data_IF_506394125790
#
_entry.id   IF_506394125790
#
_cell.length_a   1.000
_cell.length_b   1.000
_cell.length_c   1.000
_cell.angle_alpha   90.00
_cell.angle_beta   90.00
_cell.angle_gamma   90.00
#
_symmetry.space_group_name_H-M   'P 1'
#
loop_
_entity.id
_entity.type
_entity.pdbx_description
1 polymer ?
#
# COMPACT_ATOMS: atom_id res chain seq x y z
N UNK A 1 -33.01 35.27 36.83
CA UNK A 1 -34.06 36.05 35.22
C UNK A 1 -32.98 36.82 34.41
N UNK A 2 -32.83 36.41 33.46
CA UNK A 2 -32.80 35.32 32.10
C UNK A 2 -32.03 34.95 32.09
N UNK A 3 -31.71 33.48 31.22
CA UNK A 3 -33.11 32.86 30.02
C UNK A 3 -31.81 33.32 28.83
N UNK A 4 -30.84 32.42 28.81
CA UNK A 4 -30.84 31.85 27.10
C UNK A 4 -29.76 30.57 27.02
N UNK A 5 -30.70 30.18 26.11
CA UNK A 5 -30.64 28.74 26.12
C UNK A 5 -30.06 28.15 24.32
N UNK A 6 -28.80 28.27 24.71
CA UNK A 6 -28.04 27.87 23.43
C UNK A 6 -28.80 26.20 23.13
N UNK A 7 -29.44 26.12 22.61
CA UNK A 7 -30.16 24.98 22.27
C UNK A 7 -29.17 24.32 20.73
N UNK A 8 -28.68 23.40 20.82
CA UNK A 8 -27.69 22.58 19.33
C UNK A 8 -26.99 22.88 18.68
N UNK A 9 -25.66 22.02 18.69
CA UNK A 9 -25.12 21.40 17.82
C UNK A 9 -24.52 20.25 18.53
N UNK A 10 -25.89 19.35 18.33
CA UNK A 10 -25.24 17.81 18.35
C UNK A 10 -25.40 17.56 16.66
N UNK A 11 -24.13 18.32 16.08
CA UNK A 11 -23.46 17.33 15.02
C UNK A 11 -23.00 16.16 15.20
N UNK A 12 -23.62 15.05 15.13
CA UNK A 12 -22.96 13.34 15.46
C UNK A 12 -21.55 13.81 14.14
N UNK A 13 -20.22 13.44 14.96
CA UNK A 13 -19.22 13.34 14.31
C UNK A 13 -19.81 11.89 13.27
N UNK A 14 -20.26 12.74 11.84
CA UNK A 14 -20.97 11.38 11.20
C UNK A 14 -20.19 10.12 10.48
N UNK A 15 -20.58 9.16 11.24
CA UNK A 15 -19.58 7.91 11.14
C UNK A 15 -18.95 7.56 9.57
N UNK A 16 -17.89 6.93 9.39
CA UNK A 16 -17.17 6.99 8.11
C UNK A 16 -18.09 5.71 7.14
N UNK A 17 -19.42 6.39 6.42
CA UNK A 17 -20.14 5.80 5.92
C UNK A 17 -19.40 4.83 4.98
N UNK A 18 -18.44 4.62 4.43
CA UNK A 18 -17.40 4.20 3.34
C UNK A 18 -16.38 3.45 4.62
N UNK A 19 -16.52 2.83 5.05
CA UNK A 19 -16.14 1.42 6.20
C UNK A 19 -16.55 0.72 6.12
N UNK A 20 -16.33 -0.33 6.11
CA UNK A 20 -17.26 -1.82 6.50
C UNK A 20 -16.03 -2.80 6.79
N UNK A 21 -16.49 -3.38 8.34
CA UNK A 21 -16.01 -4.05 9.39
C UNK A 21 -16.99 -5.46 9.53
N UNK A 22 -16.38 -6.70 10.16
CA UNK A 22 -17.34 -7.65 10.54
C UNK A 22 -18.50 -7.37 11.14
N UNK A 23 -18.86 -6.07 11.81
CA UNK A 23 -20.08 -5.43 12.89
C UNK A 23 -20.82 -4.55 11.82
N UNK A 24 -20.44 -4.75 10.58
CA UNK A 24 -21.36 -3.63 9.73
C UNK A 24 -22.48 -4.32 9.60
N UNK A 25 -23.41 -3.56 9.12
CA UNK A 25 -25.08 -3.48 9.17
C UNK A 25 -25.33 -4.57 8.07
N UNK A 26 -24.47 -4.10 7.00
CA UNK A 26 -24.82 -4.51 5.50
C UNK A 26 -23.49 -5.86 5.38
N UNK A 27 -23.97 -7.26 4.87
CA UNK A 27 -22.87 -7.89 4.35
C UNK A 27 -21.91 -7.38 3.64
N UNK A 28 -20.60 -7.82 3.56
CA UNK A 28 -19.66 -7.40 2.73
C UNK A 28 -20.25 -7.25 0.48
N UNK A 29 -20.88 -8.33 0.19
CA UNK A 29 -21.51 -7.83 -1.27
C UNK A 29 -22.84 -6.75 -1.04
N UNK A 30 -23.47 -6.35 -0.10
CA UNK A 30 -24.37 -5.13 0.13
C UNK A 30 -23.68 -4.18 -0.36
N UNK A 31 -22.76 -4.33 0.88
CA UNK A 31 -21.81 -3.40 0.71
C UNK A 31 -21.24 -2.46 -0.06
N UNK A 32 -20.44 -3.74 -0.67
CA UNK A 32 -19.64 -3.56 -2.15
C UNK A 32 -20.24 -3.24 -3.55
N UNK A 33 -21.72 -3.47 -3.41
CA UNK A 33 -22.82 -3.22 -4.35
C UNK A 33 -23.13 -1.91 -4.33
N UNK A 34 -23.58 -1.73 -2.69
CA UNK A 34 -24.03 0.07 -2.67
C UNK A 34 -22.86 1.36 -2.91
N UNK A 35 -21.50 0.96 -2.52
CA UNK A 35 -20.18 1.63 -2.70
C UNK A 35 -19.09 1.49 -3.62
N UNK A 36 -19.51 1.76 -4.80
CA UNK A 36 -18.53 1.24 -5.77
C UNK A 36 -17.46 2.05 -6.03
N UNK A 37 -16.31 1.86 -6.29
CA UNK A 37 -15.05 3.27 -6.30
C UNK A 37 -15.46 3.75 -7.68
N UNK A 38 -15.63 3.29 -8.65
CA UNK A 38 -15.89 3.97 -10.10
C UNK A 38 -16.85 4.80 -10.13
N UNK A 39 -18.16 5.26 -8.48
CA UNK A 39 -19.12 5.88 -8.58
C UNK A 39 -18.98 6.75 -7.44
N UNK A 40 -18.58 5.91 -6.28
CA UNK A 40 -18.66 6.99 -4.88
C UNK A 40 -17.88 7.98 -5.84
N UNK A 41 -18.13 9.20 -5.20
CA UNK A 41 -17.36 10.92 -5.29
C UNK A 41 -16.35 11.31 -3.88
N UNK A 42 -15.16 11.72 -3.62
CA UNK A 42 -14.69 12.38 -2.89
C UNK A 42 -15.25 13.74 -2.55
N UNK A 43 -16.10 13.78 -1.59
CA UNK A 43 -17.02 15.20 -1.20
C UNK A 43 -15.75 16.27 0.14
N UNK A 44 -14.52 15.67 -0.02
CA UNK A 44 -13.20 16.50 0.26
C UNK A 44 -13.04 16.10 1.52
N UNK A 45 -14.32 14.64 2.27
CA UNK A 45 -13.38 14.61 3.51
C UNK A 45 -13.56 12.63 3.61
N UNK A 46 -14.08 12.48 2.52
CA UNK A 46 -14.45 11.02 2.69
C UNK A 46 -13.76 10.20 1.26
N UNK A 47 -12.04 10.15 1.32
CA UNK A 47 -11.62 10.05 -0.39
C UNK A 47 -11.27 8.41 -0.53
N UNK A 48 -11.61 7.33 0.08
CA UNK A 48 -11.51 6.13 0.30
C UNK A 48 -12.93 5.87 0.80
N UNK A 49 -12.70 3.89 -0.14
CA UNK A 49 -13.66 3.43 0.70
C UNK A 49 -12.71 1.86 1.46
N UNK A 50 -13.16 1.71 2.69
CA UNK A 50 -12.19 0.47 3.39
C UNK A 50 -13.26 -0.81 3.85
N UNK A 51 -12.48 -1.19 3.57
CA UNK A 51 -12.69 -3.13 4.04
C UNK A 51 -11.44 -3.64 5.23
N UNK A 52 -12.09 -3.89 6.44
CA UNK A 52 -11.02 -4.34 7.45
C UNK A 52 -11.43 -5.75 7.77
N UNK A 53 -10.69 -6.79 7.51
CA UNK A 53 -11.27 -8.45 8.06
C UNK A 53 -10.97 -7.54 10.01
N UNK A 54 -10.06 -7.26 10.23
CA UNK A 54 -10.01 -7.12 11.76
C UNK A 54 -9.18 -5.64 12.14
N UNK A 55 -9.66 -5.39 13.09
CA UNK A 55 -9.98 -3.73 13.90
C UNK A 55 -8.27 -3.70 13.77
N UNK A 56 -8.12 -2.29 13.24
CA UNK A 56 -7.10 -2.05 12.72
C UNK A 56 -6.39 -1.38 14.61
N UNK A 57 -4.82 -2.36 15.22
CA UNK A 57 -4.85 -1.91 16.27
C UNK A 57 -4.46 -0.21 16.56
N UNK A 58 -4.99 0.42 17.67
CA UNK A 58 -4.89 1.90 17.65
C UNK A 58 -3.39 2.60 17.43
N UNK A 59 -3.52 3.19 16.09
CA UNK A 59 -2.56 3.90 15.61
C UNK A 59 -1.69 5.20 16.59
N UNK A 60 -2.09 5.33 17.98
CA UNK A 60 -2.24 6.47 18.59
C UNK A 60 -0.56 7.02 18.83
N UNK A 61 -0.06 5.94 18.65
CA UNK A 61 1.85 5.81 19.04
C UNK A 61 2.64 6.27 17.91
N UNK A 62 1.99 6.72 16.89
CA UNK A 62 3.06 7.47 15.66
C UNK A 62 3.42 8.44 16.00
N UNK A 63 3.38 9.42 16.67
CA UNK A 63 4.00 11.05 16.57
C UNK A 63 5.04 11.51 16.73
N UNK A 64 5.63 10.20 17.89
CA UNK A 64 7.16 10.04 18.25
C UNK A 64 7.89 9.69 17.37
N UNK A 65 7.60 8.46 16.82
CA UNK A 65 8.63 7.93 15.37
C UNK A 65 8.46 8.59 14.27
N UNK A 66 7.57 9.06 13.97
CA UNK A 66 7.32 10.15 12.75
C UNK A 66 8.42 11.37 12.95
N UNK A 67 8.87 11.84 13.97
CA UNK A 67 9.42 12.59 14.45
C UNK A 67 11.09 12.16 14.07
N UNK A 68 11.32 10.89 14.75
CA UNK A 68 12.74 10.10 15.07
C UNK A 68 12.70 9.90 13.10
N UNK A 69 12.32 9.57 12.53
CA UNK A 69 11.96 8.84 11.09
C UNK A 69 12.42 10.11 9.94
N UNK A 70 11.68 11.28 10.50
CA UNK A 70 12.11 12.65 9.44
C UNK A 70 13.83 13.23 10.00
N UNK A 71 13.83 12.95 11.24
CA UNK A 71 15.67 13.50 11.66
C UNK A 71 16.72 12.35 10.85
N UNK A 72 16.00 10.99 10.72
CA UNK A 72 17.28 10.23 10.07
C UNK A 72 16.81 10.18 8.57
N UNK A 73 15.86 10.51 7.84
CA UNK A 73 15.66 11.12 6.35
C UNK A 73 16.11 12.60 5.96
N UNK A 74 16.27 13.27 6.99
CA UNK A 74 16.82 14.70 6.59
C UNK A 74 18.54 14.17 7.19
N UNK A 75 18.90 13.69 7.49
CA UNK A 75 20.32 13.42 7.92
C UNK A 75 20.72 13.15 6.29
N UNK A 76 20.09 11.97 5.99
CA UNK A 76 20.45 11.25 4.80
C UNK A 76 20.61 11.85 3.08
N UNK A 77 19.35 12.73 3.57
CA UNK A 77 19.19 13.71 1.94
C UNK A 77 20.89 14.82 2.58
N UNK A 78 20.88 15.85 3.80
CA UNK A 78 21.66 16.64 3.83
C UNK A 78 23.50 16.11 3.10
N UNK A 79 23.52 14.57 3.92
CA UNK A 79 24.92 13.88 3.18
C UNK A 79 24.76 14.06 1.78
N UNK A 80 23.63 12.68 1.53
CA UNK A 80 23.49 12.93 -0.37
C UNK A 80 23.43 14.36 -1.08
N UNK A 81 23.38 15.63 -0.84
CA UNK A 81 23.36 17.09 -1.13
C UNK A 81 24.58 17.21 -0.89
N UNK A 82 25.59 16.89 0.14
CA UNK A 82 27.12 17.30 0.61
C UNK A 82 28.04 16.50 -0.40
N UNK A 83 27.45 15.69 -0.67
CA UNK A 83 28.56 14.48 -1.11
C UNK A 83 28.39 14.59 -2.99
N UNK A 84 26.84 15.13 -3.40
CA UNK A 84 26.75 15.58 -4.21
C UNK A 84 27.10 17.54 -5.30
N UNK A 85 27.34 18.40 -4.03
CA UNK A 85 28.23 19.39 -4.16
C UNK A 85 29.64 19.40 -4.07
N UNK A 86 30.22 18.55 -3.06
CA UNK A 86 31.55 18.17 -3.42
C UNK A 86 32.32 17.78 -4.64
N UNK A 87 33.27 18.97 -4.72
CA UNK A 87 34.21 18.71 -6.16
C UNK A 87 34.87 18.09 -6.33
N UNK A 88 35.56 17.54 -5.03
CA UNK A 88 36.53 16.42 -4.77
C UNK A 88 36.04 15.31 -5.45
N UNK A 89 35.33 14.50 -5.11
CA UNK A 89 34.73 13.36 -5.33
C UNK A 89 34.31 13.31 -6.57
N UNK A 90 34.80 12.00 -7.60
CA UNK A 90 34.52 11.86 -8.56
C UNK A 90 32.95 11.23 -8.78
N UNK A 91 32.28 11.81 -10.19
CA UNK A 91 31.02 10.81 -10.00
C UNK A 91 31.12 9.11 -9.99
N UNK A 92 31.91 8.52 -10.80
CA UNK A 92 32.31 7.30 -10.92
C UNK A 92 33.75 6.89 -10.12
N UNK A 93 33.63 5.93 -10.01
CA UNK A 93 35.01 5.37 -9.50
C UNK A 93 36.10 4.85 -10.37
N UNK A 94 37.09 5.67 -10.46
CA UNK A 94 38.07 5.57 -11.75
C UNK A 94 38.88 4.01 -11.66
N UNK A 95 38.15 2.99 -11.20
CA UNK A 95 39.19 1.67 -11.01
C UNK A 95 40.30 1.76 -9.92
N UNK A 96 40.57 2.81 -9.86
CA UNK A 96 41.26 2.71 -8.43
C UNK A 96 40.53 2.38 -7.08
N UNK A 97 40.75 1.03 -6.54
CA UNK A 97 40.53 0.65 -5.51
C UNK A 97 39.96 1.44 -4.47
N UNK A 98 41.11 2.55 -4.30
CA UNK A 98 40.63 3.64 -2.78
C UNK A 98 39.84 4.81 -3.46
N UNK A 99 39.43 4.86 -4.76
CA UNK A 99 38.78 5.89 -4.74
C UNK A 99 37.48 5.89 -4.98
N UNK A 100 36.64 6.64 -3.99
CA UNK A 100 34.91 6.22 -4.25
C UNK A 100 34.48 7.48 -4.40
N UNK A 101 33.44 6.92 -5.79
CA UNK A 101 32.63 7.78 -6.41
C UNK A 101 31.54 8.18 -5.55
N UNK A 102 31.10 9.20 -6.11
CA UNK A 102 29.59 9.84 -5.82
C UNK A 102 28.63 8.92 -5.32
N UNK A 103 28.59 8.22 -6.29
CA UNK A 103 27.55 7.38 -6.85
C UNK A 103 27.44 6.38 -5.31
N UNK A 104 28.60 5.54 -5.15
CA UNK A 104 29.12 4.87 -4.02
C UNK A 104 28.78 5.03 -2.94
N UNK A 105 28.90 6.38 -2.36
CA UNK A 105 28.66 7.43 -1.15
C UNK A 105 27.26 7.61 -0.95
N UNK A 106 26.58 7.80 -2.12
CA UNK A 106 25.42 7.94 -2.32
C UNK A 106 24.55 6.62 -1.57
N UNK A 107 24.94 5.62 -2.45
CA UNK A 107 24.15 4.65 -2.25
C UNK A 107 24.22 3.99 -1.25
N UNK A 108 25.31 3.96 -0.16
CA UNK A 108 25.82 3.94 1.32
C UNK A 108 24.63 4.35 1.99
N UNK A 109 24.68 5.66 1.82
CA UNK A 109 23.86 6.59 2.85
C UNK A 109 22.51 6.44 2.66
N UNK A 110 21.95 6.36 1.59
CA UNK A 110 20.51 5.40 1.19
C UNK A 110 20.18 4.59 2.10
N UNK A 111 21.31 2.93 1.39
CA UNK A 111 21.46 2.02 2.13
C UNK A 111 21.37 2.15 4.03
N UNK A 112 21.97 2.55 4.48
CA UNK A 112 22.02 3.32 6.02
C UNK A 112 20.79 3.26 6.62
N UNK A 113 20.57 5.10 5.71
CA UNK A 113 18.75 5.61 6.11
C UNK A 113 17.71 4.40 6.06
N UNK A 114 17.98 3.55 4.82
CA UNK A 114 16.60 2.43 5.08
C UNK A 114 16.95 1.07 6.15
N UNK A 115 18.24 1.18 6.49
CA UNK A 115 18.56 0.37 7.58
C UNK A 115 17.61 0.58 9.01
N UNK A 116 18.05 1.96 9.18
CA UNK A 116 17.84 2.88 10.12
C UNK A 116 16.54 3.45 10.32
N UNK A 117 15.79 3.26 9.38
CA UNK A 117 14.23 3.12 9.63
C UNK A 117 13.27 2.19 9.76
N UNK A 118 14.12 1.14 8.99
CA UNK A 118 13.25 -0.19 9.32
C UNK A 118 14.00 -0.62 10.94
N UNK A 119 14.65 -0.74 11.43
CA UNK A 119 15.25 -0.73 12.46
C UNK A 119 14.55 -0.29 13.57
N UNK A 120 14.13 1.21 13.35
CA UNK A 120 13.02 2.00 14.21
C UNK A 120 11.87 1.72 13.91
N UNK A 121 11.10 1.30 13.03
CA UNK A 121 9.93 0.65 13.09
C UNK A 121 10.12 -0.75 13.66
N UNK A 122 10.81 -1.53 13.52
CA UNK A 122 10.72 -3.10 14.19
C UNK A 122 10.65 -2.46 16.13
N UNK A 123 11.69 -1.74 16.66
CA UNK A 123 11.93 -1.48 17.78
C UNK A 123 11.01 -0.99 18.53
N UNK A 124 10.07 -0.28 17.17
CA UNK A 124 8.65 0.14 18.13
C UNK A 124 7.49 -0.53 17.56
N UNK A 125 7.31 -1.77 17.11
CA UNK A 125 5.93 -2.39 16.52
C UNK A 125 5.17 -1.48 15.61
N UNK A 126 6.25 -0.84 14.77
CA UNK A 126 5.47 0.39 13.42
C UNK A 126 6.02 -0.07 11.95
N UNK A 127 5.88 -1.15 11.83
CA UNK A 127 6.17 -2.09 10.58
C UNK A 127 4.82 -2.10 9.69
N UNK A 128 3.67 -1.88 10.18
CA UNK A 128 2.40 -1.31 9.28
C UNK A 128 2.99 -1.35 8.06
N UNK A 129 2.49 -1.51 7.17
CA UNK A 129 2.49 -1.23 5.35
C UNK A 129 1.96 -1.82 4.61
N UNK A 130 1.63 -1.46 3.14
CA UNK A 130 0.87 -1.89 1.83
C UNK A 130 1.58 -2.00 0.96
N UNK A 131 0.50 -3.34 0.30
CA UNK A 131 0.77 -3.27 -1.47
C UNK A 131 0.28 -2.22 -1.81
N UNK A 132 0.54 -1.53 -2.96
CA UNK A 132 0.25 -0.11 -4.30
C UNK A 132 -0.88 -1.41 -5.55
N UNK A 133 -1.57 -1.31 -5.48
CA UNK A 133 -2.28 -1.54 -7.19
C UNK A 133 -2.55 -0.29 -7.46
N UNK A 134 -2.41 -0.24 -9.14
CA UNK A 134 -3.03 0.59 -9.78
C UNK A 134 -3.81 0.84 -10.62
N UNK A 135 -4.98 0.25 -10.12
CA UNK A 135 -5.99 -0.40 -11.39
C UNK A 135 -6.93 0.75 -11.99
N UNK A 136 -7.45 0.31 -13.51
CA UNK A 136 -8.11 1.44 -14.23
C UNK A 136 -9.36 1.18 -14.17
N UNK A 137 -9.95 2.80 -14.40
CA UNK A 137 -11.36 2.97 -14.31
C UNK A 137 -12.28 1.76 -14.68
N UNK A 138 -12.15 1.04 -15.83
CA UNK A 138 -13.15 0.72 -16.06
C UNK A 138 -12.76 -1.05 -15.67
N UNK A 139 -11.85 -1.27 -14.68
CA UNK A 139 -12.14 -2.68 -13.81
C UNK A 139 -11.68 -2.70 -12.60
N UNK A 140 -11.81 -1.22 -12.00
CA UNK A 140 -11.84 -0.84 -10.97
C UNK A 140 -12.86 -1.51 -9.29
N UNK A 141 -14.32 -1.58 -10.03
CA UNK A 141 -15.22 -2.11 -9.21
C UNK A 141 -15.43 -3.34 -8.95
N UNK A 142 -14.82 -4.01 -9.82
CA UNK A 142 -14.30 -5.82 -10.37
C UNK A 142 -13.16 -6.01 -9.51
N UNK A 143 -11.92 -5.48 -9.96
CA UNK A 143 -10.94 -5.66 -8.79
C UNK A 143 -11.22 -5.54 -7.54
N UNK A 144 -11.76 -4.53 -7.04
CA UNK A 144 -11.89 -4.10 -5.60
C UNK A 144 -12.85 -4.91 -5.17
N UNK A 145 -13.80 -5.24 -5.67
CA UNK A 145 -14.60 -6.58 -5.30
C UNK A 145 -14.00 -8.19 -4.62
N UNK A 146 -13.15 -8.53 -6.12
CA UNK A 146 -12.39 -9.18 -5.33
C UNK A 146 -11.40 -9.05 -5.09
N UNK A 147 -10.88 -8.75 -4.23
CA UNK A 147 -10.01 -8.04 -3.64
C UNK A 147 -10.42 -8.09 -1.74
N UNK A 148 -11.35 -7.16 -1.88
CA UNK A 148 -12.46 -7.19 -0.65
C UNK A 148 -12.89 -8.73 -0.04
N UNK A 149 -13.51 -9.24 -1.29
CA UNK A 149 -14.02 -10.37 -0.64
C UNK A 149 -13.12 -11.33 -0.29
N UNK A 150 -11.87 -11.92 -0.65
CA UNK A 150 -11.13 -12.54 -0.90
C UNK A 150 -10.37 -12.31 0.29
N UNK A 151 -10.13 -10.78 0.81
CA UNK A 151 -9.93 -10.55 2.14
C UNK A 151 -10.87 -10.59 3.54
N UNK A 152 -12.14 -10.42 3.45
CA UNK A 152 -13.27 -11.10 4.45
C UNK A 152 -13.45 -12.42 4.66
N UNK A 153 -13.33 -13.09 3.37
CA UNK A 153 -14.15 -14.76 3.26
C UNK A 153 -13.51 -15.64 2.35
N UNK A 154 -12.16 -14.92 1.96
CA UNK A 154 -11.40 -16.00 0.97
C UNK A 154 -9.66 -16.25 0.78
N UNK A 155 -9.09 -16.30 -0.02
CA UNK A 155 -7.75 -16.70 0.01
C UNK A 155 -6.88 -15.93 1.19
N UNK A 156 -7.35 -14.53 0.70
CA UNK A 156 -6.45 -13.13 1.65
C UNK A 156 -6.98 -13.70 3.27
N UNK A 157 -7.85 -14.32 3.40
CA UNK A 157 -8.17 -14.08 4.94
C UNK A 157 -7.46 -15.41 5.70
N UNK A 158 -7.15 -15.94 4.76
CA UNK A 158 -5.87 -17.22 5.46
C UNK A 158 -4.28 -16.41 5.56
N UNK A 159 -4.18 -15.59 4.98
CA UNK A 159 -2.74 -14.78 5.03
C UNK A 159 -2.44 -13.96 5.93
N UNK A 160 -1.64 -13.21 6.21
CA UNK A 160 -2.05 -11.45 7.38
C UNK A 160 -2.36 -10.64 6.79
N UNK A 161 -2.61 -10.41 5.24
CA UNK A 161 -3.53 -9.22 5.14
C UNK A 161 -4.32 -9.23 6.31
N UNK A 162 -4.89 -7.49 6.74
CA UNK A 162 -6.15 -7.79 7.55
C UNK A 162 -6.86 -6.43 7.18
N UNK A 163 -6.43 -5.67 6.69
CA UNK A 163 -7.23 -4.18 6.04
C UNK A 163 -6.88 -4.13 4.29
N UNK A 164 -8.17 -3.26 3.62
CA UNK A 164 -7.69 -2.72 2.06
C UNK A 164 -8.57 -1.28 1.94
N UNK A 165 -7.95 -0.17 1.22
CA UNK A 165 -8.87 0.64 0.79
C UNK A 165 -8.75 0.85 -0.46
N UNK A 166 -9.50 1.70 -1.35
CA UNK A 166 -9.69 1.96 -2.36
C UNK A 166 -9.55 3.56 -3.07
N UNK A 167 -9.30 4.14 -3.42
CA UNK A 167 -9.81 5.69 -3.32
C UNK A 167 -10.99 5.88 -4.27
N UNK A 168 -11.89 6.52 -3.83
CA UNK A 168 -13.15 7.38 -4.31
C UNK A 168 -12.87 8.31 -5.74
N UNK A 169 -13.65 8.66 -6.31
CA UNK A 169 -13.73 9.43 -7.63
C UNK A 169 -13.45 10.72 -7.07
N UNK A 170 -12.08 11.42 -7.51
CA UNK A 170 -11.79 12.53 -6.94
C UNK A 170 -12.82 13.75 -8.10
N UNK A 171 -13.06 14.72 -7.75
CA UNK A 171 -14.04 16.00 -8.53
C UNK A 171 -12.57 16.29 -9.41
N UNK A 172 -11.80 16.60 -9.11
CA UNK A 172 -10.66 16.96 -10.01
C UNK A 172 -9.17 16.10 -11.03
N UNK A 173 -9.66 14.93 -10.51
CA UNK A 173 -8.79 13.52 -11.00
C UNK A 173 -9.41 12.85 -12.17
N UNK A 174 -8.66 12.93 -13.45
CA UNK A 174 -8.93 12.60 -14.99
C UNK A 174 -8.28 11.67 -14.82
N UNK A 175 -7.46 11.07 -14.14
CA UNK A 175 -6.27 9.80 -14.84
C UNK A 175 -7.29 8.74 -14.82
N UNK A 176 -6.65 7.73 -15.40
CA UNK A 176 -7.26 6.51 -15.63
C UNK A 176 -7.24 5.60 -14.68
N UNK A 177 -6.42 5.47 -13.52
CA UNK A 177 -6.40 4.12 -12.31
C UNK A 177 -6.98 5.29 -11.03
N UNK A 178 -7.33 4.39 -10.26
CA UNK A 178 -7.65 4.33 -8.88
C UNK A 178 -6.47 3.91 -8.01
N UNK A 179 -6.55 3.87 -7.08
CA UNK A 179 -5.21 3.06 -5.75
C UNK A 179 -5.92 2.59 -5.16
N UNK A 180 -5.92 1.33 -4.92
CA UNK A 180 -6.11 0.22 -4.05
C UNK A 180 -4.70 -0.16 -3.02
N UNK A 181 -4.69 -0.20 -2.09
CA UNK A 181 -3.99 -0.52 -0.80
C UNK A 181 -4.51 -1.98 -0.17
N UNK A 182 -3.22 -2.34 -0.38
CA UNK A 182 -3.53 -3.86 0.87
C UNK A 182 -2.62 -3.57 1.70
N UNK A 183 -3.22 -3.82 3.14
CA UNK A 183 -2.08 -3.72 4.22
C UNK A 183 -2.10 -5.10 4.92
N UNK A 184 -0.39 -5.07 5.10
CA UNK A 184 -0.11 -6.25 6.32
C UNK A 184 0.44 -5.59 8.00
N UNK A 185 0.12 -6.34 8.80
CA UNK A 185 0.86 -5.67 10.06
C UNK A 185 2.41 -5.29 9.98
N UNK A 186 3.03 -6.20 9.46
CA UNK A 186 4.37 -6.17 9.57
C UNK A 186 4.83 -6.61 7.50
N UNK A 187 4.73 -5.32 7.03
CA UNK A 187 5.64 -5.21 5.43
C UNK A 187 7.08 -5.69 5.42
N UNK A 188 7.88 -5.42 6.25
CA UNK A 188 9.18 -6.04 6.17
C UNK A 188 9.77 -7.25 6.76
N UNK A 189 8.63 -8.23 6.96
CA UNK A 189 8.43 -9.78 6.37
C UNK A 189 8.00 -10.39 4.89
N UNK A 190 9.71 -10.84 4.80
CA UNK A 190 9.55 -11.06 3.07
C UNK A 190 8.46 -12.18 3.05
N UNK A 191 8.89 -12.97 3.94
CA UNK A 191 7.85 -14.71 3.70
C UNK A 191 6.66 -14.45 3.89
N UNK A 192 6.05 -13.45 4.42
CA UNK A 192 4.49 -13.03 4.73
C UNK A 192 3.97 -12.24 3.55
N UNK A 193 4.86 -10.88 3.31
CA UNK A 193 4.55 -10.09 2.07
C UNK A 193 4.78 -10.67 0.62
N UNK A 194 5.43 -12.10 0.54
CA UNK A 194 5.61 -12.97 -0.74
C UNK A 194 4.24 -14.11 -0.73
N UNK A 195 4.25 -14.24 0.55
CA UNK A 195 3.04 -15.35 0.47
C UNK A 195 1.83 -14.84 -0.12
N UNK A 196 1.66 -13.21 0.51
CA UNK A 196 0.76 -12.26 0.13
C UNK A 196 0.06 -12.10 -1.45
N UNK A 197 1.76 -11.80 -1.77
CA UNK A 197 2.09 -11.57 -3.47
C UNK A 197 1.39 -12.79 -4.11
N UNK A 198 1.69 -13.96 -3.82
CA UNK A 198 1.46 -15.44 -4.87
C UNK A 198 0.13 -15.57 -4.53
N UNK A 199 -0.82 -15.14 -3.57
CA UNK A 199 -2.08 -15.61 -3.13
C UNK A 199 -2.83 -14.21 -4.29
N UNK A 200 -2.87 -12.80 -4.12
CA UNK A 200 -3.12 -12.01 -5.47
C UNK A 200 -2.78 -12.34 -6.29
N UNK A 201 -1.53 -12.88 -6.95
CA UNK A 201 -1.69 -13.35 -8.43
C UNK A 201 -1.87 -14.81 -8.74
N UNK A 202 -2.44 -15.73 -7.93
CA UNK A 202 -2.44 -17.08 -8.50
C UNK A 202 -3.73 -17.54 -8.72
N UNK A 203 -4.08 -16.44 -7.08
CA UNK A 203 -5.75 -16.90 -7.22
C UNK A 203 -6.51 -15.86 -7.52
N UNK A 204 -6.30 -14.92 -6.91
CA UNK A 204 -7.64 -13.57 -7.80
C UNK A 204 -6.84 -12.99 -9.00
N UNK A 205 -5.48 -13.23 -9.59
CA UNK A 205 -5.40 -12.16 -10.87
C UNK A 205 -4.68 -11.20 -11.04
N UNK A 206 -4.01 -10.48 -9.66
CA UNK A 206 -3.91 -9.26 -9.46
C UNK A 206 -2.59 -9.13 -8.91
N UNK A 207 -1.76 -8.06 -9.80
CA UNK A 207 -0.39 -8.19 -9.43
C UNK A 207 -0.36 -6.86 -8.70
N UNK A 208 0.44 -6.39 -7.43
CA UNK A 208 0.77 -5.38 -7.12
C UNK A 208 2.13 -4.57 -7.87
N UNK A 209 1.82 -2.99 -7.41
CA UNK A 209 3.27 -2.90 -8.09
C UNK A 209 4.48 -2.44 -7.43
N UNK A 210 4.17 -1.88 -6.00
CA UNK A 210 5.06 -1.68 -5.03
C UNK A 210 4.53 -1.89 -3.40
N UNK A 211 5.67 -2.41 -2.97
CA UNK A 211 5.09 -2.49 -1.53
C UNK A 211 5.76 -0.75 -0.91
N UNK A 212 4.81 -0.52 0.55
CA UNK A 212 5.52 0.58 0.76
C UNK A 212 5.00 0.60 2.40
N UNK A 213 6.20 0.51 3.66
CA UNK A 213 5.66 1.00 4.67
C UNK A 213 5.03 2.34 5.20
N UNK A 214 4.04 2.53 6.06
CA UNK A 214 3.19 3.59 6.51
C UNK A 214 4.50 4.26 7.11
N UNK A 215 5.57 4.29 7.63
CA UNK A 215 6.10 5.37 8.15
C UNK A 215 6.69 6.41 6.71
N UNK A 216 6.80 5.82 6.03
CA UNK A 216 7.38 6.46 4.73
C UNK A 216 6.74 7.60 4.51
N UNK A 217 4.94 7.43 4.21
CA UNK A 217 4.64 8.43 4.00
C UNK A 217 3.86 9.44 4.90
N UNK A 218 4.12 8.82 6.53
CA UNK A 218 4.03 10.29 7.38
C UNK A 218 5.30 10.93 7.37
N UNK A 219 6.48 10.35 7.36
CA UNK A 219 7.50 10.99 7.01
C UNK A 219 7.96 11.88 6.14
N UNK A 220 6.79 11.80 4.83
CA UNK A 220 6.72 12.51 3.55
C UNK A 220 8.01 12.03 2.41
N UNK A 221 8.41 10.79 2.60
CA UNK A 221 9.23 10.09 1.44
C UNK A 221 8.12 9.82 0.57
N UNK A 222 7.99 10.17 -0.39
CA UNK A 222 7.25 10.00 -1.75
C UNK A 222 8.98 10.11 -2.90
N UNK A 223 8.00 10.20 -4.19
CA UNK A 223 9.06 9.55 -5.58
C UNK A 223 9.17 11.28 -5.86
N UNK A 224 10.93 11.29 -6.12
CA UNK A 224 11.38 12.32 -6.39
C UNK A 224 11.77 13.09 -5.26
N UNK A 225 12.06 12.63 -3.96
CA UNK A 225 12.72 13.14 -2.54
C UNK A 225 13.67 13.32 -2.98
N UNK A 226 14.55 14.14 -2.51
CA UNK A 226 15.92 14.76 -2.25
C UNK A 226 16.69 13.87 -1.87
N UNK A 227 16.48 12.96 -1.01
CA UNK A 227 17.41 12.10 -0.79
C UNK A 227 17.57 11.30 -1.43
N UNK A 228 17.09 10.66 -2.83
CA UNK A 228 16.84 9.67 -4.05
C UNK A 228 16.95 8.62 -3.33
N UNK A 229 16.05 8.35 -2.08
CA UNK A 229 15.70 6.95 -1.35
C UNK A 229 14.55 6.47 -2.48
N UNK A 230 13.92 5.33 -2.51
CA UNK A 230 13.01 4.92 -2.88
C UNK A 230 12.14 5.22 -2.11
N UNK A 231 10.90 5.40 -2.27
CA UNK A 231 9.88 4.97 -1.35
C UNK A 231 9.17 3.65 -1.28
N UNK A 232 9.78 2.75 -1.61
CA UNK A 232 8.96 1.63 -1.62
C UNK A 232 9.98 0.75 -1.26
N UNK A 233 9.57 -0.53 -0.18
CA UNK A 233 10.93 -1.60 -0.32
C UNK A 233 11.00 -2.92 -0.85
N UNK A 234 9.40 -3.36 -1.82
CA UNK A 234 9.00 -4.32 -2.33
C UNK A 234 8.58 -4.31 -3.66
N UNK A 235 9.16 -4.97 -5.10
CA UNK A 235 8.23 -5.50 -6.09
C UNK A 235 7.75 -6.38 -5.96
N UNK A 236 6.89 -7.29 -7.08
CA UNK A 236 6.72 -8.61 -7.73
C UNK A 236 8.35 -9.37 -7.92
N UNK A 237 8.64 -8.73 -8.81
CA UNK A 237 10.23 -8.69 -8.99
C UNK A 237 11.40 -9.03 -8.24
N UNK A 238 11.16 -8.45 -7.00
CA UNK A 238 12.24 -8.11 -5.65
C UNK A 238 12.29 -9.34 -4.83
N UNK A 239 11.19 -10.23 -5.37
CA UNK A 239 10.76 -11.50 -4.72
C UNK A 239 10.34 -12.87 -5.07
N UNK A 240 9.58 -12.66 -6.18
CA UNK A 240 10.03 -13.80 -7.19
C UNK A 240 10.64 -13.63 -8.49
N UNK A 241 10.83 -14.95 -9.14
CA UNK A 241 11.86 -15.02 -10.33
C UNK A 241 10.37 -14.87 -11.63
N UNK A 242 11.06 -13.92 -12.68
CA UNK A 242 10.52 -13.86 -13.62
C UNK A 242 9.54 -14.98 -14.30
N UNK A 243 9.92 -16.35 -14.01
CA UNK A 243 9.46 -17.68 -14.75
C UNK A 243 8.74 -17.82 -13.56
N UNK A 244 8.55 -17.96 -12.03
CA UNK A 244 7.74 -17.99 -11.23
C UNK A 244 6.33 -17.09 -11.16
N UNK A 245 6.73 -16.17 -11.44
CA UNK A 245 5.78 -15.12 -12.05
C UNK A 245 4.92 -15.44 -13.06
N UNK A 246 5.43 -15.83 -14.28
CA UNK A 246 4.97 -16.17 -15.42
C UNK A 246 3.86 -17.44 -14.57
N UNK A 247 4.18 -18.30 -13.96
CA UNK A 247 3.78 -19.71 -13.89
C UNK A 247 2.13 -19.76 -12.78
N UNK A 248 2.29 -18.62 -11.68
CA UNK A 248 0.96 -17.76 -10.97
C UNK A 248 0.23 -17.53 -11.97
N UNK A 249 0.53 -16.73 -12.75
CA UNK A 249 0.05 -15.49 -14.24
C UNK A 249 -1.03 -16.99 -15.15
N UNK A 250 -0.30 -18.19 -15.34
CA UNK A 250 -0.64 -19.40 -15.88
C UNK A 250 -1.80 -20.10 -15.27
N UNK A 251 -1.68 -20.59 -14.28
CA UNK A 251 -2.11 -20.95 -13.19
C UNK A 251 -3.53 -20.03 -13.15
N UNK A 252 -3.31 -18.95 -12.76
CA UNK A 252 -5.04 -18.06 -12.46
C UNK A 252 -5.60 -18.19 -13.80
N UNK A 253 -4.81 -18.39 -15.07
CA UNK A 253 -5.37 -18.30 -16.41
C UNK A 253 -6.24 -19.85 -16.84
N UNK A 254 -5.27 -20.29 -16.42
CA UNK A 254 -5.91 -21.95 -16.28
C UNK A 254 -7.23 -22.12 -15.47
N UNK A 255 -7.30 -21.75 -14.46
CA UNK A 255 -8.33 -22.01 -13.14
C UNK A 255 -9.50 -20.87 -14.35
N UNK A 256 -9.06 -19.70 -14.40
CA UNK A 256 -10.50 -19.24 -15.20
C UNK A 256 -11.16 -19.77 -16.66
N UNK A 257 -10.06 -20.67 -17.38
CA UNK A 257 -10.76 -21.49 -18.12
C UNK A 257 -11.54 -22.85 -17.75
N UNK A 258 -11.37 -23.11 -17.07
CA UNK A 258 -11.70 -24.28 -16.28
C UNK A 258 -13.28 -24.41 -15.62
N UNK A 259 -13.12 -22.89 -14.97
CA UNK A 259 -14.58 -22.52 -14.43
C UNK A 259 -16.29 -22.78 -15.09
N UNK A 260 -16.77 -22.58 -14.71
CA UNK A 260 -18.14 -23.55 -14.87
C UNK A 260 -19.04 -23.24 -16.22
N UNK A 261 -18.55 -22.58 -17.09
CA UNK A 261 -18.76 -22.13 -18.47
C UNK A 261 -18.30 -23.33 -19.35
N UNK A 262 -17.65 -24.23 -19.02
CA UNK A 262 -17.18 -25.15 -20.12
C UNK A 262 -18.10 -26.38 -19.67
N UNK A 263 -18.87 -26.19 -19.45
CA UNK A 263 -19.91 -27.32 -19.25
C UNK A 263 -21.01 -27.84 -20.27
N UNK A 264 -21.27 -27.08 -21.13
CA UNK A 264 -22.26 -26.97 -22.37
C UNK A 264 -21.42 -26.38 -23.53
N UNK A 265 -20.92 -27.67 -24.05
CA UNK A 265 -21.07 -27.96 -25.35
C UNK A 265 -20.70 -29.39 -25.89
N UNK A 266 -21.42 -30.64 -25.83
CA UNK A 266 -21.08 -31.59 -26.27
C UNK A 266 -22.25 -32.79 -26.08
N UNK A 267 -23.57 -32.39 -26.70
CA UNK A 267 -24.81 -34.08 -26.50
C UNK A 267 -24.82 -33.22 -28.09
N UNK A 268 -24.59 -33.85 -29.18
CA UNK A 268 -25.44 -34.16 -30.15
C UNK A 268 -24.62 -35.49 -31.11
#
# INVERSE_FOLDING_TARGET
MEGDRMDVDSETSDEYIYSWTPEHELSIDEFLAKYKPSKTKDDGEKPWIWVERVPAVNQQWYRSIVGAGILILKAATNKVVEIQRDRNIPWHSNGDVNVRGKRDLQTEVRTQALADLEQLCREKGTTCGKWLFFVHRQSIDRVWATIAKSLVEGELAETVACEAKVSTVRQDDTGPHHLICLYLPNIYDKEAATEVLEVLIRKLGVTPVNAKPDIYTHIGLYTKHPSGIRPTIWQAKDLLSEDALKELHEEYASRQRLGPDSATDSCE
#
